data_IF_739847898093
#
_entry.id   IF_739847898093
#
_cell.length_a   1.000
_cell.length_b   1.000
_cell.length_c   1.000
_cell.angle_alpha   90.00
_cell.angle_beta   90.00
_cell.angle_gamma   90.00
#
_symmetry.space_group_name_H-M   'P 1'
#
loop_
_entity.id
_entity.type
_entity.pdbx_description
1 polymer ?
#
# COMPACT_ATOMS: atom_id res chain seq x y z
N UNK A 1 8.30 14.52 6.11
CA UNK A 1 7.32 12.73 5.59
C UNK A 1 7.03 12.40 6.82
N UNK A 2 5.83 12.22 7.06
CA UNK A 2 6.18 10.90 8.45
C UNK A 2 5.92 9.58 7.80
N UNK A 3 5.92 8.78 8.01
CA UNK A 3 5.97 7.18 7.58
C UNK A 3 4.28 6.98 7.70
N UNK A 4 3.47 7.40 6.12
CA UNK A 4 2.32 6.22 6.36
C UNK A 4 2.09 5.55 5.42
N UNK A 5 1.60 4.35 6.16
CA UNK A 5 1.02 3.22 4.90
C UNK A 5 0.05 3.70 4.86
N UNK A 6 -0.31 3.17 3.40
CA UNK A 6 -1.62 3.16 2.62
C UNK A 6 -2.56 2.27 3.40
N UNK A 7 -3.77 2.40 4.12
CA UNK A 7 -4.70 1.64 4.27
C UNK A 7 -5.76 1.03 3.42
N UNK A 8 -6.29 0.00 3.24
CA UNK A 8 -7.24 -0.40 2.24
C UNK A 8 -8.15 0.77 1.57
N UNK A 9 -8.24 1.16 2.73
CA UNK A 9 -9.10 2.58 2.12
C UNK A 9 -8.45 3.65 1.13
N UNK A 10 -7.47 3.93 1.69
CA UNK A 10 -6.54 4.59 0.69
C UNK A 10 -6.19 3.95 -0.52
N UNK A 11 -6.04 2.77 -0.46
CA UNK A 11 -5.82 2.15 -2.11
C UNK A 11 -7.34 1.89 -2.73
N UNK A 12 -7.87 1.99 -2.07
CA UNK A 12 -9.50 2.18 -2.76
C UNK A 12 -9.74 3.27 -3.45
N UNK A 13 -9.21 4.28 -2.75
CA UNK A 13 -9.26 5.41 -3.30
C UNK A 13 -8.80 5.78 -4.53
N UNK A 14 -7.63 5.68 -4.38
CA UNK A 14 -6.57 5.67 -5.51
C UNK A 14 -6.88 4.78 -6.43
N UNK A 15 -7.20 3.21 -6.55
CA UNK A 15 -8.00 2.79 -7.92
C UNK A 15 -9.37 3.12 -8.05
N UNK A 16 -10.13 3.69 -7.72
CA UNK A 16 -11.41 5.03 -8.23
C UNK A 16 -11.29 5.48 -8.91
N UNK A 17 -10.23 6.78 -8.22
CA UNK A 17 -9.26 7.94 -9.31
C UNK A 17 -8.52 7.42 -10.28
N UNK A 18 -8.04 6.65 -10.42
CA UNK A 18 -7.17 6.10 -11.14
C UNK A 18 -7.73 5.23 -12.77
N UNK A 19 -9.31 4.75 -12.20
CA UNK A 19 -9.69 4.05 -13.09
C UNK A 19 -10.79 5.16 -14.27
N UNK A 20 -10.63 6.32 -13.20
CA UNK A 20 -11.58 7.59 -13.64
C UNK A 20 -10.71 8.55 -14.70
N UNK A 21 -9.00 8.08 -14.64
CA UNK A 21 -8.27 8.59 -15.26
C UNK A 21 -7.31 10.01 -14.74
N UNK A 22 -7.42 9.56 -13.30
CA UNK A 22 -6.96 11.27 -12.41
C UNK A 22 -5.17 11.17 -12.89
N UNK A 23 -4.69 11.70 -13.11
CA UNK A 23 -3.27 11.81 -12.72
C UNK A 23 -2.71 11.71 -11.52
N UNK A 24 -1.50 11.22 -10.93
CA UNK A 24 -0.90 10.97 -9.63
C UNK A 24 -1.14 12.28 -8.78
N UNK A 25 -0.91 13.74 -9.14
CA UNK A 25 -1.22 14.38 -8.54
C UNK A 25 -2.80 15.33 -8.18
N UNK A 26 -3.69 14.92 -9.12
CA UNK A 26 -5.00 14.92 -9.51
C UNK A 26 -5.39 14.17 -7.79
N UNK A 27 -4.77 12.85 -8.05
CA UNK A 27 -4.77 11.89 -6.99
C UNK A 27 -4.61 12.18 -5.85
N UNK A 28 -3.39 12.86 -5.24
CA UNK A 28 -2.63 13.33 -4.58
C UNK A 28 -3.77 14.53 -3.30
N UNK A 29 -4.14 15.75 -4.15
CA UNK A 29 -4.98 16.43 -3.71
C UNK A 29 -6.16 15.74 -3.26
N UNK A 30 -6.89 14.91 -3.97
CA UNK A 30 -8.23 14.47 -3.31
C UNK A 30 -7.88 13.51 -2.35
N UNK A 31 -7.20 12.72 -2.32
CA UNK A 31 -6.30 11.66 -1.24
C UNK A 31 -6.13 12.60 0.10
N UNK A 32 -5.21 13.36 -0.21
CA UNK A 32 -4.48 13.81 1.10
C UNK A 32 -3.19 13.26 1.48
N UNK A 33 -2.68 12.34 0.08
CA UNK A 33 -1.53 11.61 0.27
C UNK A 33 -0.39 12.35 -0.81
N UNK A 34 0.72 11.69 -0.44
CA UNK A 34 1.62 12.52 -1.12
C UNK A 34 1.81 12.07 -2.69
N UNK A 35 1.95 13.46 -3.64
CA UNK A 35 1.98 12.11 -5.56
C UNK A 35 2.77 11.10 -5.30
N UNK A 36 4.10 11.39 -5.27
CA UNK A 36 4.81 10.58 -4.97
C UNK A 36 5.34 8.97 -4.13
N UNK A 37 4.03 9.40 -3.33
CA UNK A 37 3.91 7.80 -2.37
C UNK A 37 2.58 7.39 -3.38
N UNK A 38 1.79 7.45 -4.38
CA UNK A 38 0.73 7.01 -5.00
C UNK A 38 1.55 6.76 -6.23
N UNK A 39 2.51 7.62 -6.97
CA UNK A 39 2.59 6.77 -7.94
C UNK A 39 4.03 5.05 -8.20
N UNK A 40 4.51 5.52 -6.64
CA UNK A 40 5.27 4.20 -6.34
C UNK A 40 3.74 3.30 -6.29
N UNK A 41 2.68 3.18 -5.68
CA UNK A 41 2.13 2.30 -5.36
C UNK A 41 1.33 1.73 -6.09
N UNK A 42 0.98 2.71 -7.89
CA UNK A 42 0.50 2.70 -9.09
C UNK A 42 1.79 1.63 -9.46
N UNK A 43 3.09 1.78 -10.03
CA UNK A 43 4.01 1.44 -10.61
C UNK A 43 4.67 0.14 -9.58
N UNK A 44 4.05 -0.26 -8.16
CA UNK A 44 4.58 -1.43 -8.06
C UNK A 44 3.08 -2.54 -7.80
N UNK A 45 1.87 -1.82 -8.28
CA UNK A 45 0.86 -3.09 -8.14
C UNK A 45 0.15 -2.83 -9.20
N UNK A 46 0.54 -2.06 -10.17
CA UNK A 46 -0.47 -2.15 -11.24
C UNK A 46 0.22 -3.67 -12.35
N UNK A 47 -0.34 -4.34 -12.92
CA UNK A 47 -0.54 -5.32 -13.32
C UNK A 47 -1.26 -5.16 -15.05
N UNK A 48 -0.56 -5.53 -16.07
CA UNK A 48 -1.48 -4.92 -17.22
C UNK A 48 -2.14 -3.69 -17.61
N UNK A 49 -1.56 -3.07 -16.85
CA UNK A 49 -2.48 -1.27 -16.81
C UNK A 49 -3.79 -1.39 -15.89
N UNK A 50 -4.05 -2.36 -15.51
CA UNK A 50 -4.97 -2.25 -14.00
C UNK A 50 -4.41 -2.29 -12.99
N UNK A 51 -4.92 -1.45 -11.71
CA UNK A 51 -4.87 -1.17 -10.51
C UNK A 51 -6.04 -1.94 -9.76
N UNK A 52 -5.58 -2.68 -8.94
CA UNK A 52 -6.43 -3.67 -8.11
C UNK A 52 -6.16 -3.46 -6.61
N UNK A 53 -6.88 -2.52 -5.82
CA UNK A 53 -6.80 -2.38 -4.33
C UNK A 53 -6.62 -3.23 -3.51
N UNK A 54 -7.51 -4.65 -3.80
CA UNK A 54 -7.61 -5.63 -2.93
C UNK A 54 -6.42 -6.51 -3.05
N UNK A 55 -5.44 -6.91 -4.20
CA UNK A 55 -4.37 -7.73 -4.23
C UNK A 55 -3.34 -6.52 -4.29
N UNK A 56 -3.31 -4.78 -4.28
CA UNK A 56 -2.16 -4.10 -3.76
C UNK A 56 -2.08 -4.00 -1.99
N UNK A 57 -2.94 -4.54 -1.64
CA UNK A 57 -3.10 -4.40 -0.23
C UNK A 57 -2.69 -5.60 0.17
N UNK A 58 -2.94 -6.65 -0.37
CA UNK A 58 -2.73 -8.34 -0.31
C UNK A 58 -1.03 -8.65 -0.23
N UNK A 59 -0.86 -7.90 -1.55
CA UNK A 59 0.97 -7.64 -2.09
C UNK A 59 1.41 -6.91 -0.90
N UNK A 60 1.04 -5.89 -0.31
CA UNK A 60 1.50 -5.27 0.80
C UNK A 60 1.85 -6.00 2.01
N UNK A 61 0.30 -6.96 2.59
CA UNK A 61 0.72 -7.93 3.50
C UNK A 61 1.70 -8.71 3.55
N UNK A 62 1.73 -9.33 2.63
CA UNK A 62 2.59 -10.58 1.93
C UNK A 62 4.61 -10.27 2.16
N UNK A 63 4.53 -9.19 1.88
CA UNK A 63 5.44 -7.97 1.87
C UNK A 63 6.05 -7.46 3.52
N UNK A 64 5.22 -7.73 4.07
CA UNK A 64 5.19 -6.90 5.95
C UNK A 64 5.41 -7.76 6.60
N UNK A 65 5.31 -9.01 6.22
CA UNK A 65 5.80 -10.51 6.63
C UNK A 65 7.36 -10.43 6.74
N UNK A 66 7.62 -10.48 5.42
CA UNK A 66 9.12 -10.50 5.66
C UNK A 66 9.99 -9.35 6.00
N UNK A 67 9.46 -8.53 6.22
CA UNK A 67 9.89 -6.81 6.72
C UNK A 67 10.35 -6.98 8.18
N UNK A 68 9.43 -8.06 9.18
CA UNK A 68 9.73 -8.24 10.76
C UNK A 68 11.33 -8.58 10.48
N UNK A 69 12.22 -7.65 11.46
CA UNK A 69 13.34 -8.77 11.88
C UNK A 69 12.95 -10.48 12.76
N UNK A 70 14.09 -11.23 12.72
CA UNK A 70 13.73 -12.28 13.04
C UNK A 70 14.41 -11.84 14.33
N UNK A 71 13.09 -12.61 15.62
CA UNK A 71 13.91 -12.81 17.18
C UNK A 71 13.35 -11.59 17.94
N UNK A 72 12.43 -10.45 17.09
CA UNK A 72 11.52 -9.91 18.12
C UNK A 72 10.25 -10.40 18.57
N UNK A 73 10.18 -10.07 19.43
CA UNK A 73 9.18 -10.72 20.60
C UNK A 73 8.19 -10.95 19.79
N UNK A 74 7.73 -12.25 20.07
CA UNK A 74 5.71 -12.31 19.44
C UNK A 74 5.33 -13.83 20.33
N UNK A 75 4.08 -13.49 20.51
CA UNK A 75 3.78 -14.07 21.42
C UNK A 75 3.77 -16.25 21.53
N UNK A 76 4.07 -16.20 19.98
CA UNK A 76 4.52 -17.53 19.39
C UNK A 76 5.81 -18.14 19.79
N UNK A 77 7.05 -17.53 19.52
CA UNK A 77 8.23 -17.51 19.96
C UNK A 77 8.31 -17.05 21.87
N UNK A 78 7.68 -16.63 22.18
CA UNK A 78 7.93 -16.37 23.68
C UNK A 78 7.26 -17.74 24.64
N UNK A 79 6.42 -18.71 23.93
CA UNK A 79 5.80 -19.57 24.66
C UNK A 79 6.74 -20.94 23.90
N UNK A 80 8.21 -20.90 23.09
CA UNK A 80 8.45 -21.56 23.16
C UNK A 80 10.05 -21.63 23.60
N UNK A 81 10.07 -20.76 24.82
CA UNK A 81 11.51 -20.62 25.97
C UNK A 81 10.57 -21.35 27.07
#
# INVERSE_FOLDING_TARGET
MSYHHFSMFDRARIQALHTLGYSTRQIAIQTGRHHSSIARELVRNTTKDIYIAEEAHQCYKKRRIHSKPRGKYDKTIAAIV
#
